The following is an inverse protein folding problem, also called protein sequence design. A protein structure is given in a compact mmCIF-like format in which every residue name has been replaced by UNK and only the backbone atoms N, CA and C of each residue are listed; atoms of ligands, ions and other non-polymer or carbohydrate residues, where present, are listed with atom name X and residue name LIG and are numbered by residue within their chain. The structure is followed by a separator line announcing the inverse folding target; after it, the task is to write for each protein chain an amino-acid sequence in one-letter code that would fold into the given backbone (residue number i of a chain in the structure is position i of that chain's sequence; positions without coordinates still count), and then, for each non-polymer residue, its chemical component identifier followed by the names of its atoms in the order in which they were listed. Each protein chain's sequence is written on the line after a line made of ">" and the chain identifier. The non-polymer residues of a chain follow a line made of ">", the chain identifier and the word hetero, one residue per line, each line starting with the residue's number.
data_IF_214579559766
#
_entry.id   IF_214579559766
#
_cell.length_a   1.000
_cell.length_b   1.000
_cell.length_c   1.000
_cell.angle_alpha   90.00
_cell.angle_beta   90.00
_cell.angle_gamma   90.00
#
_symmetry.space_group_name_H-M   'P 1'
#
loop_
_entity.id
_entity.type
_entity.pdbx_description
1 polymer ?
#
# COMPACT_ATOMS: atom_id res chain seq x y z
N UNK A 1 1.01 3.53 11.91
CA UNK A 1 1.90 4.72 11.36
C UNK A 1 1.83 4.49 10.14
N UNK A 2 1.83 3.58 9.28
CA UNK A 2 1.63 3.98 7.80
C UNK A 2 0.93 3.38 7.25
N UNK A 3 0.37 3.97 5.97
CA UNK A 3 -0.64 3.51 5.12
C UNK A 3 -0.51 2.75 3.70
N UNK A 4 -0.99 1.67 3.30
CA UNK A 4 -0.43 1.68 1.79
C UNK A 4 -1.98 1.60 1.44
N UNK A 5 -2.16 1.86 -0.46
CA UNK A 5 -3.05 1.34 -1.10
C UNK A 5 -2.54 0.93 -2.14
N UNK A 6 -3.15 -0.20 -2.91
CA UNK A 6 -3.29 -0.27 -4.38
C UNK A 6 -4.36 -0.06 -4.59
N UNK A 7 -4.16 0.67 -6.43
CA UNK A 7 -5.66 0.71 -7.48
C UNK A 7 -5.18 -0.42 -8.09
N UNK A 8 -5.50 -1.88 -8.32
CA UNK A 8 -5.16 -2.94 -8.88
C UNK A 8 -5.82 -2.21 -10.56
N UNK A 9 -6.51 -1.66 -10.84
CA UNK A 9 -6.98 -1.44 -12.19
C UNK A 9 -5.84 -0.14 -13.24
N UNK A 10 -5.00 0.38 -12.44
CA UNK A 10 -4.24 1.44 -12.91
C UNK A 10 -2.59 0.84 -12.61
N UNK A 11 -2.49 0.17 -11.35
CA UNK A 11 -1.00 -0.31 -11.34
C UNK A 11 -0.63 1.02 -10.20
N UNK A 12 -1.57 2.11 -9.67
CA UNK A 12 -1.09 2.86 -8.62
C UNK A 12 -1.32 2.68 -7.42
N UNK A 13 -0.22 3.24 -6.80
CA UNK A 13 -0.14 2.28 -5.26
C UNK A 13 0.01 4.25 -4.31
N UNK A 14 -0.24 3.95 -3.19
CA UNK A 14 -0.34 5.39 -2.64
C UNK A 14 0.50 4.75 -1.13
N UNK A 15 0.72 6.24 -0.32
CA UNK A 15 1.49 5.44 0.42
C UNK A 15 1.53 6.54 1.61
N UNK A 16 0.93 6.59 2.99
CA UNK A 16 0.60 7.92 4.06
C UNK A 16 0.89 7.44 5.41
N UNK A 17 1.84 8.27 5.97
CA UNK A 17 2.39 8.19 7.15
C UNK A 17 1.32 9.19 8.27
N UNK A 18 -0.07 8.14 8.98
CA UNK A 18 -0.32 8.67 9.59
C UNK A 18 -0.25 9.62 10.92
N UNK A 19 0.80 9.08 11.07
CA UNK A 19 1.51 9.88 12.17
C UNK A 19 1.76 11.10 12.00
N UNK A 20 2.51 11.74 10.86
CA UNK A 20 2.64 13.22 10.51
C UNK A 20 1.62 13.52 9.71
N UNK A 21 0.93 12.62 8.88
CA UNK A 21 -0.25 13.24 8.05
C UNK A 21 -1.68 12.27 8.03
N UNK A 22 -1.72 12.75 9.13
CA UNK A 22 -3.36 12.04 9.94
C UNK A 22 -4.47 11.91 8.92
N UNK A 23 -4.26 13.50 7.82
CA UNK A 23 -5.69 13.75 6.96
C UNK A 23 -4.94 12.95 5.54
N UNK A 24 -4.05 12.46 5.60
CA UNK A 24 -3.55 11.44 4.12
C UNK A 24 -3.58 12.55 2.96
N UNK A 25 -3.23 13.85 3.21
CA UNK A 25 -2.44 15.30 1.92
C UNK A 25 -1.23 14.30 1.70
N UNK A 26 -0.38 13.89 1.46
CA UNK A 26 0.72 13.71 0.91
C UNK A 26 1.07 12.19 1.00
N UNK A 27 1.31 11.92 -0.64
CA UNK A 27 1.61 10.66 -0.96
C UNK A 27 2.82 10.60 -1.12
N UNK A 28 3.44 10.09 -0.49
CA UNK A 28 4.84 8.99 -0.31
C UNK A 28 5.05 7.77 -1.07
N UNK A 29 4.24 7.59 -2.43
CA UNK A 29 4.19 5.87 -2.85
C UNK A 29 5.81 5.65 -3.80
N UNK A 30 6.37 7.23 -4.31
CA UNK A 30 7.10 7.37 -5.40
C UNK A 30 8.68 7.86 -4.69
N UNK A 31 8.47 8.54 -3.43
CA UNK A 31 9.63 8.67 -2.77
C UNK A 31 10.55 7.40 -2.16
N UNK A 32 11.66 8.01 -2.93
CA UNK A 32 12.73 6.62 -2.95
C UNK A 32 12.87 6.25 -0.91
N UNK A 33 12.88 7.14 -0.25
CA UNK A 33 13.14 6.99 1.38
C UNK A 33 12.58 6.03 1.56
N UNK A 34 10.92 5.96 1.09
CA UNK A 34 10.08 4.85 1.18
C UNK A 34 10.49 4.19 0.94
N UNK A 35 10.66 3.45 0.32
CA UNK A 35 10.27 2.41 -0.79
C UNK A 35 10.57 0.77 -0.08
N UNK A 36 11.17 1.27 1.38
CA UNK A 36 11.77 0.12 2.16
C UNK A 36 10.18 -0.08 2.71
N UNK A 37 9.30 0.78 3.24
CA UNK A 37 8.63 0.82 3.81
C UNK A 37 7.00 0.05 3.24
N UNK A 38 6.95 0.83 1.47
CA UNK A 38 6.29 0.38 0.52
C UNK A 38 6.49 -0.67 0.60
N UNK A 39 7.44 -1.46 0.02
CA UNK A 39 7.65 -3.13 -0.02
C UNK A 39 7.09 -4.06 1.13
N UNK A 40 7.45 -3.50 2.59
CA UNK A 40 6.90 -4.02 3.65
C UNK A 40 5.67 -4.11 3.44
N UNK A 41 4.72 -3.19 3.82
CA UNK A 41 3.38 -3.05 3.11
C UNK A 41 3.25 -3.72 2.54
N UNK A 42 3.39 -3.75 1.35
CA UNK A 42 2.78 -4.44 0.04
C UNK A 42 2.76 -5.83 0.24
N UNK A 43 3.85 -6.43 0.73
CA UNK A 43 4.03 -7.91 1.13
C UNK A 43 3.14 -8.11 2.59
N UNK A 44 2.62 -7.66 3.40
CA UNK A 44 1.89 -7.69 4.48
C UNK A 44 0.31 -7.66 3.69
N UNK A 45 0.13 -6.57 2.90
CA UNK A 45 -1.35 -6.94 2.06
C UNK A 45 -1.36 -7.44 1.32
N UNK A 46 -0.43 -8.41 0.51
CA UNK A 46 -0.54 -9.87 -0.34
C UNK A 46 -0.78 -11.09 0.66
N UNK A 47 -0.51 -11.15 2.20
CA UNK A 47 -0.83 -11.93 2.97
C UNK A 47 -1.73 -11.97 3.61
N UNK A 48 -2.25 -10.46 3.59
CA UNK A 48 -3.85 -10.43 4.33
C UNK A 48 -4.91 -10.70 3.04
N UNK A 49 -4.28 -10.60 1.45
CA UNK A 49 -5.37 -10.74 0.53
C UNK A 49 -5.61 -12.55 0.68
N UNK A 50 -4.44 -13.05 0.73
CA UNK A 50 -4.91 -15.25 0.80
C UNK A 50 -5.51 -14.79 2.25
N UNK A 51 -5.14 -14.61 2.79
CA UNK A 51 -5.72 -15.09 4.39
C UNK A 51 -7.38 -14.68 3.84
N UNK A 52 -8.03 -13.98 3.68
CA UNK A 52 -9.02 -13.35 3.40
C UNK A 52 -9.88 -13.86 2.19
N UNK A 53 -8.71 -14.63 0.89
CA UNK A 53 -9.36 -15.42 0.02
C UNK A 53 -9.93 -14.30 -1.35
N UNK A 54 -9.08 -13.18 -1.33
CA UNK A 54 -9.48 -12.03 -1.90
C UNK A 54 -9.18 -12.41 -3.32
N UNK A 55 -10.64 -12.07 -4.04
CA UNK A 55 -10.90 -12.56 -5.61
C UNK A 55 -9.74 -11.38 -6.39
N UNK A 56 -9.47 -10.63 -5.77
CA UNK A 56 -8.45 -9.42 -6.53
C UNK A 56 -7.26 -10.27 -7.10
N UNK A 57 -6.81 -11.67 -6.19
CA UNK A 57 -5.65 -11.87 -6.35
C UNK A 57 -5.51 -12.70 -8.05
N UNK A 58 -6.71 -13.36 -8.37
CA UNK A 58 -6.78 -13.72 -9.29
C UNK A 58 -6.48 -12.93 -11.06
N UNK A 59 -6.87 -11.89 -10.75
CA UNK A 59 -7.16 -10.67 -11.13
C UNK A 59 -5.31 -10.35 -11.75
N UNK A 60 -4.35 -10.42 -10.60
CA UNK A 60 -3.22 -9.52 -10.96
C UNK A 60 -2.26 -9.56 -11.93
#
# INVERSE_FOLDING_TARGET
>A
RYKLIEYPHNGEVQLFDLEKDPWEQYDLAENPTYQKTRKELGEKLVELQLELADPLLEKR
#
